data_IF_445266920990
#
_entry.id   IF_445266920990
#
_cell.length_a   1.000
_cell.length_b   1.000
_cell.length_c   1.000
_cell.angle_alpha   90.00
_cell.angle_beta   90.00
_cell.angle_gamma   90.00
#
_symmetry.space_group_name_H-M   'P 1'
#
loop_
_entity.id
_entity.type
_entity.pdbx_description
1 polymer ?
#
# COMPACT_ATOMS: atom_id res chain seq x y z
N UNK A 1 -2.98 8.85 56.63
CA UNK A 1 -3.60 7.49 56.34
C UNK A 1 -2.74 6.97 55.32
N UNK A 2 -1.57 6.70 55.33
CA UNK A 2 -0.63 6.34 54.46
C UNK A 2 -0.94 5.79 53.13
N UNK A 3 -0.64 6.19 51.91
CA UNK A 3 -1.27 5.51 50.69
C UNK A 3 0.19 5.09 50.22
N UNK A 4 1.67 3.92 50.72
CA UNK A 4 2.17 3.58 50.35
C UNK A 4 2.68 1.64 51.13
N UNK A 5 1.49 1.04 50.57
CA UNK A 5 2.31 0.08 50.18
C UNK A 5 1.93 -0.71 48.72
N UNK A 6 2.70 0.12 48.27
CA UNK A 6 2.92 -0.71 46.37
C UNK A 6 3.52 -2.04 46.92
N UNK A 7 2.35 -3.04 45.99
CA UNK A 7 2.54 -4.46 45.95
C UNK A 7 4.26 -4.46 45.75
N UNK A 8 4.72 -5.26 46.61
CA UNK A 8 5.99 -5.54 46.26
C UNK A 8 6.28 -6.75 44.89
N UNK A 9 7.41 -6.53 44.26
CA UNK A 9 7.20 -7.45 43.04
C UNK A 9 6.87 -8.78 43.05
N UNK A 10 5.92 -9.32 43.07
CA UNK A 10 6.34 -10.83 42.64
C UNK A 10 7.19 -11.37 41.72
N UNK A 11 8.07 -12.64 41.93
CA UNK A 11 8.78 -12.74 41.17
C UNK A 11 8.11 -13.44 40.43
N UNK A 12 7.79 -13.08 38.98
CA UNK A 12 7.57 -13.83 37.80
C UNK A 12 8.05 -15.44 37.65
N UNK A 13 7.67 -16.74 36.72
CA UNK A 13 8.16 -17.86 36.70
C UNK A 13 9.28 -17.58 35.50
N UNK A 14 9.06 -16.52 34.79
CA UNK A 14 9.85 -16.09 33.48
C UNK A 14 11.01 -15.25 34.49
N UNK A 15 10.73 -14.64 35.18
CA UNK A 15 11.93 -13.97 35.88
C UNK A 15 12.81 -14.76 36.56
N UNK A 16 12.26 -16.31 37.46
CA UNK A 16 12.89 -17.15 37.79
C UNK A 16 14.07 -17.99 36.46
N UNK A 17 13.46 -18.60 35.60
CA UNK A 17 13.58 -18.66 34.16
C UNK A 17 15.05 -17.80 33.32
N UNK A 18 14.93 -16.63 33.32
CA UNK A 18 16.40 -15.73 33.51
C UNK A 18 17.44 -15.69 34.05
N UNK A 19 16.82 -15.83 35.65
CA UNK A 19 18.09 -16.23 36.34
C UNK A 19 18.65 -17.20 36.20
N UNK A 20 17.55 -18.73 35.85
CA UNK A 20 18.43 -19.38 35.31
C UNK A 20 19.07 -19.51 34.45
N UNK A 21 18.68 -18.83 33.20
CA UNK A 21 19.57 -18.60 32.18
C UNK A 21 20.85 -17.80 32.42
N UNK A 22 20.81 -17.03 33.31
CA UNK A 22 21.79 -16.36 33.59
C UNK A 22 22.98 -17.20 34.49
N UNK A 23 22.48 -17.75 35.25
CA UNK A 23 23.55 -18.60 36.10
C UNK A 23 24.25 -19.57 35.66
N UNK A 24 23.33 -20.39 34.42
CA UNK A 24 23.84 -21.05 33.69
C UNK A 24 24.76 -20.38 32.28
N UNK A 25 25.16 -19.34 32.68
CA UNK A 25 25.87 -18.23 31.33
C UNK A 25 27.06 -18.00 32.13
N UNK A 26 27.24 -17.48 33.72
CA UNK A 26 27.61 -17.32 34.80
C UNK A 26 28.58 -18.14 35.38
N UNK A 27 27.96 -19.28 35.43
CA UNK A 27 28.52 -20.41 37.14
C UNK A 27 28.65 -21.67 35.75
N UNK A 28 28.02 -21.94 35.08
CA UNK A 28 28.39 -23.12 34.12
C UNK A 28 27.02 -24.26 34.64
N UNK A 29 26.10 -23.57 35.67
CA UNK A 29 24.74 -24.41 36.09
C UNK A 29 24.09 -24.93 34.64
N UNK A 30 23.68 -26.41 34.83
CA UNK A 30 22.80 -27.13 34.02
C UNK A 30 21.42 -26.87 34.53
N UNK A 31 20.65 -25.65 34.74
CA UNK A 31 19.09 -25.27 35.03
C UNK A 31 18.50 -25.73 33.57
N UNK A 32 17.45 -26.25 33.74
CA UNK A 32 16.64 -26.57 32.42
C UNK A 32 15.84 -24.82 32.57
N UNK A 33 16.17 -24.72 31.14
CA UNK A 33 15.41 -23.12 30.96
C UNK A 33 14.74 -23.15 29.50
N UNK A 34 14.89 -24.42 28.85
CA UNK A 34 13.64 -24.34 27.48
C UNK A 34 12.64 -24.36 27.64
N UNK A 35 11.69 -24.24 29.05
CA UNK A 35 10.11 -24.96 29.36
C UNK A 35 9.96 -23.41 29.48
N UNK A 36 10.99 -21.99 29.44
CA UNK A 36 10.42 -20.88 29.59
C UNK A 36 10.08 -20.28 27.47
N UNK A 37 10.81 -20.93 26.69
CA UNK A 37 10.47 -20.27 25.24
C UNK A 37 11.14 -19.32 25.11
N UNK A 38 12.71 -19.23 25.46
CA UNK A 38 13.28 -18.02 25.20
C UNK A 38 13.81 -18.28 24.40
N UNK A 39 14.16 -17.16 23.17
CA UNK A 39 15.02 -17.02 21.71
C UNK A 39 15.58 -17.94 22.08
N UNK A 40 16.43 -18.11 20.92
CA UNK A 40 17.86 -19.25 20.72
C UNK A 40 19.14 -18.58 20.98
N UNK A 41 18.81 -17.07 20.16
CA UNK A 41 19.99 -15.99 19.77
C UNK A 41 20.40 -15.64 21.41
N UNK A 42 18.95 -15.52 22.43
CA UNK A 42 19.37 -15.54 23.80
C UNK A 42 20.16 -16.53 24.67
N UNK A 43 19.64 -18.23 24.11
CA UNK A 43 20.52 -19.30 24.66
C UNK A 43 21.79 -19.20 24.28
N UNK A 44 22.17 -18.63 22.99
CA UNK A 44 23.22 -18.59 22.06
C UNK A 44 24.46 -17.65 23.06
N UNK A 45 23.54 -16.20 23.32
CA UNK A 45 24.26 -15.35 23.53
C UNK A 45 25.58 -15.07 24.81
N UNK A 46 26.23 -14.68 24.41
CA UNK A 46 27.84 -14.05 25.38
C UNK A 46 26.64 -13.85 27.07
N UNK A 47 27.50 -14.07 28.48
CA UNK A 47 26.63 -12.97 29.29
C UNK A 47 26.42 -12.03 29.31
N UNK A 48 27.35 -11.00 28.57
CA UNK A 48 27.63 -9.98 28.40
C UNK A 48 26.17 -9.63 27.38
N UNK A 49 25.99 -10.08 25.85
CA UNK A 49 24.87 -9.99 25.44
C UNK A 49 23.28 -9.96 26.22
N UNK A 50 23.46 -10.91 26.50
CA UNK A 50 22.25 -11.38 27.88
C UNK A 50 21.93 -9.93 28.61
N UNK A 51 22.94 -9.75 29.39
CA UNK A 51 22.93 -8.37 30.62
C UNK A 51 22.18 -7.63 29.80
N UNK A 52 23.13 -7.02 28.48
CA UNK A 52 22.85 -5.89 27.50
C UNK A 52 21.45 -5.43 26.84
N UNK A 53 21.04 -7.00 26.65
CA UNK A 53 19.24 -6.93 25.89
C UNK A 53 18.53 -6.88 27.60
N UNK A 54 18.28 -7.55 28.33
CA UNK A 54 17.81 -7.36 29.45
C UNK A 54 17.78 -6.00 30.11
N UNK A 55 18.74 -5.04 30.32
CA UNK A 55 19.07 -3.69 30.81
C UNK A 55 18.88 -3.26 29.22
N UNK A 56 18.70 -3.47 28.58
CA UNK A 56 17.67 -2.40 27.36
C UNK A 56 16.28 -2.81 26.75
N UNK A 57 15.75 -3.75 27.34
CA UNK A 57 14.24 -4.25 27.43
C UNK A 57 13.21 -3.72 29.05
N UNK A 58 14.29 -3.75 29.89
CA UNK A 58 13.98 -3.17 31.05
C UNK A 58 14.11 -1.66 31.35
N UNK A 59 15.07 -1.57 30.74
CA UNK A 59 14.79 0.29 30.97
C UNK A 59 13.96 0.93 29.79
N UNK A 60 13.48 0.25 29.27
CA UNK A 60 12.53 1.10 28.16
C UNK A 60 11.17 1.12 28.43
N UNK A 61 10.44 1.02 29.54
CA UNK A 61 9.47 1.44 29.76
C UNK A 61 9.43 2.24 31.14
N UNK A 62 10.78 2.79 31.55
CA UNK A 62 10.91 3.67 32.54
C UNK A 62 11.24 4.86 31.83
N UNK A 63 10.51 6.11 33.02
CA UNK A 63 10.79 7.31 33.09
C UNK A 63 12.23 7.47 33.06
N UNK A 64 12.89 8.18 31.92
CA UNK A 64 14.25 8.52 31.99
C UNK A 64 15.38 7.30 32.08
N UNK A 65 14.70 5.98 31.93
CA UNK A 65 15.75 4.68 31.31
C UNK A 65 16.72 5.30 30.07
N UNK A 66 18.05 5.21 30.09
CA UNK A 66 18.83 5.13 29.24
C UNK A 66 19.03 4.12 28.08
N UNK A 67 18.53 4.25 26.98
CA UNK A 67 18.97 3.19 25.84
C UNK A 67 20.15 2.47 25.58
N UNK A 68 21.26 2.95 26.17
CA UNK A 68 22.55 2.60 26.40
C UNK A 68 22.92 1.67 27.45
N UNK A 69 22.27 1.08 28.52
CA UNK A 69 22.05 0.51 29.82
C UNK A 69 22.80 0.97 30.84
N UNK A 70 23.30 2.65 30.73
CA UNK A 70 24.60 3.07 31.55
C UNK A 70 23.97 3.18 32.84
N UNK A 71 22.30 3.12 33.29
CA UNK A 71 21.14 3.62 34.10
C UNK A 71 21.22 2.54 35.03
N UNK A 72 21.53 1.47 35.06
CA UNK A 72 21.50 0.63 36.45
C UNK A 72 22.48 0.66 37.80
N UNK A 73 23.62 1.73 37.57
CA UNK A 73 24.68 1.56 38.78
C UNK A 73 23.83 2.80 39.24
N UNK A 74 22.77 3.56 39.08
CA UNK A 74 22.14 4.75 40.19
C UNK A 74 20.57 4.13 40.57
N UNK A 75 20.04 3.15 40.34
CA UNK A 75 19.26 2.45 40.84
C UNK A 75 18.78 1.68 41.87
N UNK A 76 17.80 1.75 42.89
CA UNK A 76 17.48 1.05 43.24
C UNK A 76 17.18 -0.46 43.88
N UNK A 77 17.41 -1.34 44.51
CA UNK A 77 17.24 -2.79 43.96
C UNK A 77 15.87 -2.83 43.37
N UNK A 78 15.13 -2.53 44.24
CA UNK A 78 13.49 -2.54 44.12
C UNK A 78 13.40 -2.04 42.29
N UNK A 79 14.25 -1.08 42.32
CA UNK A 79 13.93 -0.90 40.36
C UNK A 79 14.29 -1.72 39.23
N UNK A 80 15.48 -2.26 39.98
CA UNK A 80 16.26 -3.27 39.17
C UNK A 80 15.49 -4.52 39.42
N UNK A 81 15.04 -5.18 40.19
CA UNK A 81 14.14 -6.46 40.19
C UNK A 81 12.87 -6.30 39.42
N UNK A 82 12.49 -5.04 39.16
CA UNK A 82 11.51 -4.32 38.24
C UNK A 82 11.63 -4.69 36.80
N UNK A 83 12.54 -3.99 36.54
CA UNK A 83 13.09 -4.38 34.80
C UNK A 83 13.38 -5.34 34.85
N UNK A 84 14.29 -5.92 35.33
CA UNK A 84 14.62 -7.70 35.34
C UNK A 84 13.16 -8.29 35.08
N UNK A 85 12.26 -8.49 35.90
CA UNK A 85 10.85 -8.59 35.59
C UNK A 85 10.42 -8.70 34.66
N UNK A 86 10.42 -7.01 33.78
CA UNK A 86 9.74 -6.74 32.47
C UNK A 86 10.76 -7.50 31.70
N UNK A 87 11.78 -7.37 31.49
CA UNK A 87 12.67 -8.16 30.49
C UNK A 87 12.50 -9.20 30.10
N UNK A 88 12.27 -10.28 31.63
CA UNK A 88 11.75 -11.13 31.44
C UNK A 88 10.53 -11.84 30.87
N UNK A 89 9.77 -11.03 31.04
CA UNK A 89 8.17 -11.07 30.53
C UNK A 89 8.27 -10.71 29.05
N UNK A 90 8.94 -10.18 28.68
CA UNK A 90 9.43 -9.60 27.14
C UNK A 90 9.74 -10.77 26.59
N UNK A 91 11.08 -11.72 26.92
CA UNK A 91 11.61 -12.63 26.62
C UNK A 91 11.38 -13.87 26.60
N UNK A 92 10.59 -14.41 27.68
CA UNK A 92 9.35 -15.73 27.77
C UNK A 92 8.59 -15.78 26.72
N UNK A 93 7.62 -16.75 26.33
CA UNK A 93 6.84 -17.23 25.20
C UNK A 93 7.51 -16.53 23.76
N UNK A 94 9.00 -16.77 23.27
CA UNK A 94 9.18 -16.08 22.73
C UNK A 94 8.41 -16.25 21.12
N UNK A 95 8.01 -15.59 20.23
CA UNK A 95 7.71 -14.33 19.81
C UNK A 95 6.69 -13.22 20.50
N UNK A 96 5.61 -14.23 21.25
CA UNK A 96 4.85 -13.54 22.11
C UNK A 96 4.90 -12.41 22.91
N UNK A 97 5.54 -13.55 23.98
CA UNK A 97 6.41 -12.45 25.20
C UNK A 97 6.88 -10.70 24.19
N UNK A 98 7.23 -10.87 23.57
CA UNK A 98 8.05 -9.46 22.85
C UNK A 98 7.01 -8.87 22.34
N UNK A 99 6.01 -9.22 21.41
CA UNK A 99 5.07 -8.52 21.19
C UNK A 99 4.06 -8.19 22.12
N UNK A 100 3.68 -8.42 23.16
CA UNK A 100 3.40 -8.61 24.55
C UNK A 100 3.90 -6.92 24.75
N UNK A 101 5.05 -7.12 25.12
CA UNK A 101 5.92 -6.19 25.35
C UNK A 101 5.70 -4.66 24.67
N UNK A 102 6.22 -4.92 23.57
CA UNK A 102 5.77 -4.38 22.19
C UNK A 102 4.96 -3.51 22.38
N UNK A 103 3.48 -4.25 22.86
CA UNK A 103 2.28 -3.35 23.65
C UNK A 103 2.02 -2.47 24.09
N UNK A 104 2.85 -2.63 25.42
CA UNK A 104 3.32 -2.23 26.62
C UNK A 104 4.03 -0.55 26.25
N UNK A 105 4.84 -0.86 25.60
CA UNK A 105 6.16 0.13 24.97
C UNK A 105 5.11 1.50 24.02
N UNK A 106 4.16 0.66 23.48
CA UNK A 106 2.66 1.69 22.63
C UNK A 106 2.01 2.26 23.31
N UNK A 107 1.30 1.74 24.45
CA UNK A 107 0.42 2.00 25.55
C UNK A 107 0.87 2.06 26.97
N UNK A 108 1.16 2.73 27.64
CA UNK A 108 1.84 2.86 28.99
C UNK A 108 0.10 3.01 29.59
N UNK A 109 0.06 1.82 30.51
CA UNK A 109 -0.55 2.12 31.26
C UNK A 109 -1.09 3.05 32.48
N UNK A 110 0.12 3.62 33.08
CA UNK A 110 -0.12 4.48 33.81
C UNK A 110 0.28 6.03 33.36
N UNK A 111 -0.55 6.58 32.88
CA UNK A 111 -0.27 7.44 32.15
C UNK A 111 -0.79 8.25 30.68
N UNK A 112 -2.51 7.81 30.63
CA UNK A 112 -2.91 8.66 29.54
C UNK A 112 -2.88 10.10 29.37
N UNK A 113 -2.87 10.84 30.34
CA UNK A 113 -2.71 12.42 29.97
C UNK A 113 -2.19 12.91 29.63
N UNK A 114 -0.45 12.52 29.56
CA UNK A 114 0.66 12.71 29.31
C UNK A 114 0.61 13.17 27.75
N UNK A 115 1.18 14.73 27.22
CA UNK A 115 1.05 15.01 25.85
C UNK A 115 2.68 14.16 25.68
N UNK A 116 3.51 13.39 26.34
CA UNK A 116 4.52 12.84 25.32
C UNK A 116 3.69 11.79 24.44
N UNK A 117 4.65 11.92 23.46
CA UNK A 117 4.22 10.89 22.12
C UNK A 117 3.65 9.64 22.23
N UNK A 118 2.81 9.06 22.05
CA UNK A 118 2.27 7.77 22.24
C UNK A 118 3.36 7.10 21.12
N UNK A 119 3.80 5.77 21.23
CA UNK A 119 4.96 4.81 20.35
C UNK A 119 6.32 5.64 20.41
N UNK A 120 6.57 6.85 21.28
CA UNK A 120 7.77 7.39 21.04
C UNK A 120 9.29 6.59 21.65
N UNK A 121 8.63 5.51 22.80
CA UNK A 121 9.62 4.77 23.54
C UNK A 121 9.46 3.42 22.42
N UNK A 122 8.64 3.03 21.67
CA UNK A 122 8.68 2.16 20.76
C UNK A 122 9.67 2.98 19.42
N UNK A 123 9.07 3.55 18.84
CA UNK A 123 10.61 4.36 18.03
C UNK A 123 11.82 4.30 18.32
N UNK A 124 12.02 4.86 19.77
CA UNK A 124 13.32 5.14 20.36
C UNK A 124 13.81 3.31 20.20
N UNK A 125 13.55 2.74 21.12
CA UNK A 125 13.85 0.98 21.10
C UNK A 125 14.15 0.31 20.02
N UNK A 126 13.14 1.01 18.48
CA UNK A 126 14.03 0.07 17.49
C UNK A 126 14.69 0.77 16.70
N UNK A 127 14.82 2.14 16.52
CA UNK A 127 15.90 3.13 15.86
C UNK A 127 17.18 2.42 16.99
N UNK A 128 17.29 2.48 18.21
CA UNK A 128 18.76 1.53 19.09
C UNK A 128 18.70 0.07 18.60
N UNK A 129 17.89 -0.64 18.40
CA UNK A 129 18.01 -1.98 18.22
C UNK A 129 18.43 -1.62 16.72
N UNK A 130 17.66 -0.87 15.75
CA UNK A 130 18.04 -1.22 14.22
C UNK A 130 19.35 -0.63 13.94
N UNK A 131 20.30 0.15 14.52
CA UNK A 131 20.93 1.38 14.67
C UNK A 131 22.35 0.17 15.07
N UNK A 132 22.28 -0.89 15.85
CA UNK A 132 23.16 -1.58 16.59
C UNK A 132 22.65 -3.15 16.66
N UNK A 133 22.21 -3.39 15.51
CA UNK A 133 21.90 -4.84 15.02
C UNK A 133 22.86 -5.85 15.41
N UNK A 134 23.94 -5.93 15.31
CA UNK A 134 25.00 -6.47 16.59
C UNK A 134 25.24 -6.92 17.44
N UNK A 135 24.67 -5.79 18.14
CA UNK A 135 24.54 -5.97 19.71
C UNK A 135 23.35 -6.58 20.39
N UNK A 136 22.20 -5.58 19.49
CA UNK A 136 21.27 -6.57 20.01
C UNK A 136 20.19 -6.92 19.13
N UNK A 137 21.13 -8.32 18.36
CA UNK A 137 20.33 -9.48 17.15
C UNK A 137 18.73 -9.59 17.31
N UNK A 138 18.78 -10.09 19.09
CA UNK A 138 17.11 -10.81 19.32
C UNK A 138 16.17 -9.78 19.42
N UNK A 139 16.38 -8.46 19.68
CA UNK A 139 15.63 -7.48 19.76
C UNK A 139 15.07 -6.98 18.11
N UNK A 140 16.10 -7.02 17.39
CA UNK A 140 16.03 -6.53 15.97
C UNK A 140 15.24 -7.49 15.24
N UNK A 141 15.54 -8.80 15.17
CA UNK A 141 14.73 -9.81 14.88
C UNK A 141 13.23 -9.90 15.50
N UNK A 142 12.89 -9.78 16.48
CA UNK A 142 11.98 -9.53 17.13
C UNK A 142 11.10 -8.28 16.43
N UNK A 143 11.29 -6.97 16.16
CA UNK A 143 11.08 -6.33 15.41
C UNK A 143 10.77 -6.54 14.39
N UNK A 144 11.30 -7.39 13.19
CA UNK A 144 11.16 -7.69 11.78
C UNK A 144 9.92 -8.94 11.79
N UNK A 145 9.84 -9.93 12.97
CA UNK A 145 8.89 -10.36 12.95
C UNK A 145 7.78 -9.96 12.96
N UNK A 146 7.68 -8.73 13.99
CA UNK A 146 6.42 -7.94 14.42
C UNK A 146 6.11 -7.45 13.43
N UNK A 147 6.75 -7.06 12.46
CA UNK A 147 6.02 -6.17 11.38
C UNK A 147 5.83 -7.02 10.27
N UNK A 148 6.50 -7.92 10.13
CA UNK A 148 6.09 -9.21 9.09
C UNK A 148 4.77 -9.66 9.64
N UNK A 149 4.14 -10.05 10.82
CA UNK A 149 3.17 -10.41 10.78
C UNK A 149 1.96 -9.38 10.91
N UNK A 150 2.16 -8.24 11.19
CA UNK A 150 1.14 -6.72 10.84
C UNK A 150 1.12 -6.63 8.88
N UNK A 151 2.38 -7.00 8.39
CA UNK A 151 2.13 -6.99 6.73
C UNK A 151 1.11 -7.77 6.64
N UNK A 152 1.41 -8.85 6.86
CA UNK A 152 0.37 -10.15 6.50
C UNK A 152 -0.97 -10.16 7.13
N UNK A 153 -1.17 -8.46 7.91
CA UNK A 153 -2.66 -8.95 8.51
C UNK A 153 -3.18 -9.90 9.76
N UNK A 154 -2.05 -10.43 10.10
CA UNK A 154 -2.24 -11.94 10.87
C UNK A 154 -2.37 -11.12 12.55
N UNK A 155 -1.84 -9.89 12.49
CA UNK A 155 -1.69 -9.32 14.05
C UNK A 155 -3.10 -8.72 14.29
N UNK A 156 -4.19 -9.13 14.92
CA UNK A 156 -5.65 -8.92 14.89
C UNK A 156 -5.35 -7.97 16.52
N UNK A 157 -4.73 -7.64 17.22
CA UNK A 157 -4.94 -7.31 18.58
C UNK A 157 -4.18 -6.40 19.18
N UNK A 158 -2.66 -6.41 18.35
CA UNK A 158 -1.29 -5.72 18.95
C UNK A 158 -1.12 -4.14 18.46
N UNK A 159 -2.05 -4.20 17.70
CA UNK A 159 -2.04 -2.49 17.62
C UNK A 159 -3.67 -1.71 17.86
N UNK A 160 -2.79 -1.27 19.57
CA UNK A 160 -3.30 0.34 19.97
C UNK A 160 -2.37 1.09 19.27
N UNK A 161 -2.31 1.36 18.28
CA UNK A 161 -1.11 2.30 17.32
C UNK A 161 0.13 2.81 17.55
N UNK A 162 0.67 2.24 16.13
CA UNK A 162 2.08 2.81 15.51
C UNK A 162 1.19 4.03 14.76
N UNK A 163 2.06 5.43 15.24
CA UNK A 163 1.51 6.49 14.37
C UNK A 163 3.07 6.82 14.42
N UNK A 164 3.64 6.60 12.69
CA UNK A 164 5.16 7.20 12.76
C UNK A 164 5.15 8.82 12.68
N UNK A 165 6.32 8.93 13.59
CA UNK A 165 6.25 10.25 12.81
C UNK A 165 6.31 10.89 11.64
N UNK A 166 6.22 11.86 11.25
CA UNK A 166 6.65 12.52 10.18
C UNK A 166 8.51 12.33 8.94
N UNK A 167 8.17 11.90 8.26
CA UNK A 167 9.78 10.60 8.16
C UNK A 167 9.71 9.94 7.60
N UNK A 168 9.96 9.33 6.97
CA UNK A 168 10.31 8.19 5.46
C UNK A 168 9.67 6.97 6.49
N UNK A 169 8.97 6.66 7.06
CA UNK A 169 8.61 5.09 7.24
C UNK A 169 8.49 4.28 5.70
N UNK A 170 8.85 3.16 5.69
CA UNK A 170 9.37 2.26 4.85
C UNK A 170 7.90 2.59 4.42
N UNK A 171 6.46 2.05 4.96
CA UNK A 171 5.66 1.26 4.32
C UNK A 171 4.43 2.12 4.61
N UNK A 172 4.42 3.13 5.65
CA UNK A 172 2.85 3.65 6.07
C UNK A 172 3.25 4.99 6.06
N UNK A 173 2.29 6.00 5.34
CA UNK A 173 2.37 7.53 5.19
C UNK A 173 0.84 8.37 6.18
N UNK A 174 1.21 9.01 7.59
CA UNK A 174 -0.21 9.70 7.71
C UNK A 174 -0.44 10.53 6.75
N UNK A 175 -2.04 11.25 7.06
CA UNK A 175 -2.99 12.08 6.39
C UNK A 175 -2.13 13.33 5.71
N UNK A 176 -0.81 14.07 6.67
CA UNK A 176 -0.09 15.05 6.26
C UNK A 176 0.56 14.39 5.26
N UNK A 177 1.65 13.74 5.54
CA UNK A 177 3.02 13.36 4.28
C UNK A 177 2.31 12.93 3.48
N UNK A 178 0.83 11.82 3.44
CA UNK A 178 0.29 11.58 1.84
C UNK A 178 0.31 12.34 1.50
N UNK A 179 -0.71 13.71 1.57
CA UNK A 179 -0.67 15.02 1.29
C UNK A 179 0.13 15.91 0.28
N UNK A 180 1.48 16.03 0.81
CA UNK A 180 2.52 16.18 0.93
C UNK A 180 2.87 15.66 -0.43
N UNK A 181 3.44 14.63 -0.27
CA UNK A 181 3.79 13.64 -1.69
C UNK A 181 3.04 13.25 -2.51
N UNK A 182 1.73 13.30 -2.23
CA UNK A 182 0.70 13.64 -3.69
C UNK A 182 0.38 14.91 -3.99
N UNK A 183 0.89 15.80 -3.67
CA UNK A 183 0.68 17.01 -3.32
C UNK A 183 -0.71 17.38 -3.67
N UNK A 184 -1.70 16.88 -2.92
CA UNK A 184 -3.13 17.28 -2.25
C UNK A 184 -3.62 17.67 -1.77
N UNK A 185 -4.23 18.22 -1.24
CA UNK A 185 -5.62 18.95 -0.27
C UNK A 185 -6.28 18.33 0.55
N UNK A 186 -7.01 17.94 1.90
CA UNK A 186 -7.44 17.26 2.56
C UNK A 186 -8.80 16.66 1.65
N UNK A 187 -9.38 17.67 1.29
CA UNK A 187 -10.97 17.17 0.71
C UNK A 187 -10.22 15.79 -0.56
N UNK A 188 -9.33 16.25 -1.37
CA UNK A 188 -8.76 15.11 -2.22
C UNK A 188 -8.20 14.13 -1.66
N UNK A 189 -7.51 14.07 -1.03
CA UNK A 189 -6.91 12.98 -0.09
C UNK A 189 -7.89 12.30 0.30
N UNK A 190 -9.04 12.86 1.45
CA UNK A 190 -10.36 11.97 1.91
C UNK A 190 -11.10 10.97 0.68
N UNK A 191 -11.27 11.92 -0.58
CA UNK A 191 -12.03 11.71 -2.20
C UNK A 191 -10.97 10.16 -2.40
N UNK A 192 -9.71 10.12 -2.51
CA UNK A 192 -9.12 8.81 -3.04
C UNK A 192 -8.81 7.97 -1.89
N UNK A 193 -9.00 8.26 -0.36
CA UNK A 193 -9.27 6.93 0.47
C UNK A 193 -10.34 6.44 0.32
N UNK A 194 -11.25 7.10 -0.25
CA UNK A 194 -13.17 6.84 -0.13
C UNK A 194 -13.57 5.75 -1.48
N UNK A 195 -12.70 6.00 -2.49
CA UNK A 195 -13.11 5.54 -3.74
C UNK A 195 -12.02 4.30 -3.54
N UNK A 196 -11.15 3.99 -2.91
CA UNK A 196 -10.03 2.57 -2.68
C UNK A 196 -8.95 2.78 -3.47
N UNK A 197 -8.81 4.19 -4.23
CA UNK A 197 -7.18 4.56 -4.81
C UNK A 197 -5.84 4.79 -4.04
N UNK A 198 -6.19 4.87 -2.91
CA UNK A 198 -5.14 4.45 -1.55
C UNK A 198 -5.56 3.70 -0.69
N UNK A 199 -4.88 2.62 -0.65
CA UNK A 199 -4.78 1.69 0.67
C UNK A 199 -4.59 2.32 2.06
N UNK A 200 -6.20 2.04 2.54
CA UNK A 200 -5.89 2.55 4.19
C UNK A 200 -6.24 2.02 4.94
N UNK A 201 -5.42 2.30 6.12
CA UNK A 201 -5.51 1.58 7.44
C UNK A 201 -5.95 2.68 8.46
N UNK A 202 -7.23 2.22 9.08
CA UNK A 202 -8.15 2.63 10.26
C UNK A 202 -7.56 2.30 11.37
N UNK A 203 -7.05 3.19 12.12
CA UNK A 203 -6.76 3.35 13.33
C UNK A 203 -7.84 3.93 14.55
N UNK A 204 -8.36 3.44 15.19
CA UNK A 204 -9.65 4.11 16.21
C UNK A 204 -8.83 4.85 17.77
N UNK A 205 -9.11 5.77 18.22
CA UNK A 205 -8.31 6.49 19.23
C UNK A 205 -9.84 6.83 19.95
N UNK A 206 -10.25 6.10 20.64
CA UNK A 206 -11.63 6.69 21.61
C UNK A 206 -12.79 7.05 20.72
N UNK A 207 -12.95 8.38 20.67
CA UNK A 207 -14.10 9.12 19.83
C UNK A 207 -13.83 9.30 18.14
N UNK A 208 -12.21 9.61 18.27
CA UNK A 208 -11.73 9.74 16.90
C UNK A 208 -11.24 8.66 16.11
N UNK A 209 -11.23 8.65 14.74
CA UNK A 209 -10.67 7.48 14.07
C UNK A 209 -9.37 8.27 12.81
N UNK A 210 -8.40 7.62 13.01
CA UNK A 210 -7.21 8.23 12.25
C UNK A 210 -7.03 7.57 11.11
N UNK A 211 -6.40 7.49 10.38
CA UNK A 211 -6.37 7.14 8.78
C UNK A 211 -5.02 6.83 8.15
N UNK A 212 -4.20 5.91 8.16
CA UNK A 212 -2.53 5.95 7.26
C UNK A 212 -3.34 5.20 6.01
N UNK A 213 -2.11 5.87 4.81
CA UNK A 213 -1.88 5.45 4.13
C UNK A 213 -0.98 4.53 3.66
N UNK A 214 -1.03 3.30 2.93
CA UNK A 214 -0.07 2.87 2.28
C UNK A 214 1.39 3.43 1.62
N UNK A 215 2.92 3.24 1.33
CA UNK A 215 3.67 3.96 0.71
C UNK A 215 3.16 3.30 -1.33
N UNK A 216 3.21 1.92 -1.30
CA UNK A 216 3.06 1.34 -2.40
C UNK A 216 1.90 2.30 -2.75
N UNK A 217 0.45 2.17 -2.27
CA UNK A 217 -0.11 2.94 -2.91
C UNK A 217 -0.21 4.52 -3.58
N UNK A 218 0.82 5.08 -2.56
CA UNK A 218 0.76 6.22 -3.14
C UNK A 218 1.67 6.24 -4.40
N UNK A 219 2.62 5.51 -4.28
CA UNK A 219 3.84 5.04 -5.54
C UNK A 219 2.94 4.82 -6.77
N UNK A 220 2.31 3.81 -6.88
CA UNK A 220 1.00 3.80 -7.78
C UNK A 220 0.20 4.59 -7.89
N UNK A 221 -0.13 5.02 -7.39
CA UNK A 221 -1.36 6.52 -7.53
C UNK A 221 -0.20 7.58 -8.48
N UNK A 222 0.34 7.66 -7.70
CA UNK A 222 2.16 8.76 -8.41
C UNK A 222 2.41 8.10 -9.96
N UNK A 223 2.41 6.71 -10.28
CA UNK A 223 2.93 6.41 -11.32
C UNK A 223 1.10 6.11 -11.88
N UNK A 224 0.19 6.47 -11.85
CA UNK A 224 -1.00 6.28 -12.56
C UNK A 224 -1.48 7.51 -13.00
N UNK A 225 -1.06 8.89 -11.83
CA UNK A 225 -1.21 10.14 -12.32
C UNK A 225 -0.32 10.71 -13.24
N UNK A 226 0.99 9.65 -13.82
CA UNK A 226 1.69 10.28 -14.50
C UNK A 226 1.34 9.90 -16.23
N UNK A 227 0.45 9.03 -15.93
CA UNK A 227 0.32 8.39 -17.09
C UNK A 227 -1.30 8.80 -17.58
N UNK A 228 -2.00 9.48 -16.51
CA UNK A 228 -3.24 10.20 -16.90
C UNK A 228 -2.92 11.01 -17.90
N UNK A 229 -3.90 10.81 -19.10
CA UNK A 229 -3.72 11.98 -20.28
C UNK A 229 -5.29 12.77 -20.17
N UNK A 230 -5.32 14.38 -20.49
CA UNK A 230 -6.54 14.74 -21.11
C UNK A 230 -7.16 13.96 -22.19
N UNK A 231 -8.41 14.56 -22.89
CA UNK A 231 -9.02 14.38 -23.63
C UNK A 231 -8.32 14.78 -25.14
N UNK A 232 -7.84 15.80 -25.25
CA UNK A 232 -6.83 16.52 -25.77
C UNK A 232 -5.99 15.37 -26.73
N UNK A 233 -5.15 14.83 -25.74
CA UNK A 233 -4.19 14.12 -25.94
C UNK A 233 -4.65 12.82 -25.98
N UNK A 234 -5.81 12.19 -25.54
CA UNK A 234 -6.50 11.26 -25.70
C UNK A 234 -6.87 11.02 -27.47
N UNK A 235 -7.35 11.93 -27.42
CA UNK A 235 -8.00 12.05 -28.98
C UNK A 235 -7.44 12.17 -29.99
N UNK A 236 -5.75 12.85 -29.56
CA UNK A 236 -4.84 12.93 -30.41
C UNK A 236 -3.82 11.60 -31.13
N UNK A 237 -4.15 10.65 -29.31
CA UNK A 237 -3.03 9.64 -29.84
C UNK A 237 -3.83 8.26 -30.41
N UNK A 238 -5.20 8.88 -30.46
CA UNK A 238 -6.38 7.68 -31.61
C UNK A 238 -6.35 8.22 -32.53
N UNK A 239 -6.08 9.82 -32.96
CA UNK A 239 -6.17 10.69 -34.44
C UNK A 239 -7.75 10.48 -34.86
N UNK A 240 -8.63 10.56 -33.40
CA UNK A 240 -9.91 10.96 -33.84
C UNK A 240 -10.27 12.62 -33.53
N UNK A 241 -11.66 13.02 -34.02
CA UNK A 241 -11.81 14.08 -32.95
C UNK A 241 -12.69 13.79 -31.46
N UNK A 242 -12.40 15.33 -30.76
CA UNK A 242 -13.10 15.28 -29.69
C UNK A 242 -14.36 14.48 -29.46
N UNK A 243 -15.18 15.04 -30.54
CA UNK A 243 -16.74 14.51 -30.54
C UNK A 243 -16.93 12.66 -30.72
N UNK A 244 -16.06 12.51 -31.85
CA UNK A 244 -15.80 10.82 -31.96
C UNK A 244 -15.22 10.70 -30.72
N UNK A 245 -14.66 10.96 -29.74
CA UNK A 245 -13.92 10.15 -28.45
C UNK A 245 -14.78 9.79 -27.27
N UNK A 246 -15.43 10.89 -27.30
CA UNK A 246 -17.03 11.32 -26.75
C UNK A 246 -18.11 10.22 -27.01
N UNK A 247 -18.53 9.91 -28.12
CA UNK A 247 -18.96 8.84 -28.97
C UNK A 247 -18.92 7.64 -28.18
N UNK A 248 -17.27 6.99 -28.50
CA UNK A 248 -16.58 6.03 -28.20
C UNK A 248 -16.82 5.24 -26.83
N UNK A 249 -16.78 6.37 -26.12
CA UNK A 249 -17.13 6.00 -24.06
C UNK A 249 -18.57 6.00 -23.94
N UNK A 250 -19.13 6.74 -24.68
CA UNK A 250 -21.06 6.68 -24.36
C UNK A 250 -20.85 5.25 -25.22
N UNK A 251 -20.40 4.36 -25.94
CA UNK A 251 -21.09 3.29 -26.70
C UNK A 251 -20.51 2.42 -25.77
N UNK A 252 -19.48 2.51 -24.71
CA UNK A 252 -18.27 1.41 -23.82
C UNK A 252 -17.14 1.14 -24.49
N UNK A 253 -17.10 1.49 -25.76
CA UNK A 253 -15.40 1.04 -26.28
C UNK A 253 -14.15 1.23 -25.54
N UNK A 254 -14.39 2.72 -24.98
CA UNK A 254 -13.30 3.01 -24.50
C UNK A 254 -13.56 3.46 -22.94
N UNK A 255 -13.02 3.34 -21.63
CA UNK A 255 -13.24 4.05 -20.50
C UNK A 255 -12.68 5.45 -19.97
N UNK A 256 -13.22 6.20 -19.66
CA UNK A 256 -12.40 7.18 -19.08
C UNK A 256 -11.89 6.78 -17.35
N UNK A 257 -10.91 6.97 -17.07
CA UNK A 257 -10.18 7.64 -15.73
C UNK A 257 -10.81 8.53 -15.05
N UNK A 258 -11.03 9.26 -15.18
CA UNK A 258 -11.82 10.53 -14.78
C UNK A 258 -12.70 10.91 -15.51
N UNK A 259 -14.07 11.56 -15.39
CA UNK A 259 -14.68 12.31 -15.70
C UNK A 259 -15.72 12.88 -15.30
N UNK A 260 -16.32 14.43 -15.29
CA UNK A 260 -17.84 14.93 -14.95
C UNK A 260 -18.61 14.15 -14.68
N UNK A 261 -18.74 12.69 -15.34
CA UNK A 261 -20.30 11.83 -15.71
C UNK A 261 -20.12 10.55 -14.60
N UNK A 262 -18.84 10.02 -14.52
CA UNK A 262 -18.51 9.49 -13.76
C UNK A 262 -17.77 9.68 -12.26
N UNK A 263 -17.60 10.74 -12.21
CA UNK A 263 -16.91 10.81 -10.40
C UNK A 263 -16.72 12.33 -10.41
N UNK A 264 -17.59 13.42 -10.58
CA UNK A 264 -17.97 14.94 -10.73
C UNK A 264 -16.20 15.25 -11.43
N UNK A 265 -15.64 14.50 -11.79
CA UNK A 265 -13.86 15.59 -11.89
C UNK A 265 -14.83 16.44 -13.66
N UNK A 266 -13.31 17.82 -13.37
CA UNK A 266 -14.04 19.02 -13.82
C UNK A 266 -13.26 18.49 -15.08
N UNK A 267 -12.65 17.36 -15.91
CA UNK A 267 -11.91 17.27 -17.14
C UNK A 267 -11.93 15.69 -17.28
N UNK A 268 -11.95 14.93 -18.52
CA UNK A 268 -12.21 13.69 -18.70
C UNK A 268 -10.39 13.48 -18.52
N UNK A 269 -9.62 12.76 -18.44
CA UNK A 269 -8.70 11.79 -18.16
C UNK A 269 -8.88 10.10 -18.36
N UNK A 270 -7.90 10.15 -19.70
CA UNK A 270 -7.26 8.25 -19.47
C UNK A 270 -6.02 7.92 -19.68
N UNK A 271 -6.27 6.90 -19.18
CA UNK A 271 -5.02 6.52 -18.98
C UNK A 271 -4.19 6.04 -19.78
N UNK A 272 -3.22 6.69 -20.73
CA UNK A 272 -2.32 6.45 -21.92
C UNK A 272 -2.36 4.74 -21.97
N UNK A 273 -1.64 3.92 -20.97
CA UNK A 273 -1.28 2.40 -21.23
C UNK A 273 -2.39 1.65 -21.73
N UNK A 274 -3.90 2.02 -21.09
CA UNK A 274 -5.01 1.45 -21.40
C UNK A 274 -5.87 1.78 -22.83
N UNK A 275 -5.06 2.89 -23.52
CA UNK A 275 -5.70 3.37 -24.85
C UNK A 275 -4.82 2.65 -25.44
N UNK A 276 -3.12 2.92 -25.45
CA UNK A 276 -2.38 1.62 -26.19
C UNK A 276 -2.67 0.04 -26.43
N UNK A 277 -3.17 -0.29 -25.26
CA UNK A 277 -3.69 -1.64 -25.26
C UNK A 277 -4.95 -2.12 -25.99
N UNK A 278 -5.77 -1.01 -25.79
CA UNK A 278 -6.63 -1.00 -26.84
C UNK A 278 -6.62 -1.00 -28.63
N UNK A 279 -5.36 -0.25 -28.86
CA UNK A 279 -5.02 0.06 -30.02
C UNK A 279 -4.04 -1.36 -30.52
N UNK A 280 -3.50 -2.09 -29.24
CA UNK A 280 -2.63 -3.19 -29.77
C UNK A 280 -3.57 -4.51 -29.83
N UNK A 281 -4.88 -4.51 -28.70
CA UNK A 281 -5.70 -5.01 -29.38
C UNK A 281 -6.95 -5.44 -30.99
N UNK A 282 -6.62 -4.15 -31.45
CA UNK A 282 -7.41 -3.82 -32.22
C UNK A 282 -5.89 -4.55 -33.54
N UNK A 283 -4.77 -4.28 -33.64
CA UNK A 283 -3.68 -4.69 -34.39
C UNK A 283 -3.33 -5.95 -34.23
N UNK A 284 -3.82 -7.17 -32.96
CA UNK A 284 -3.98 -8.62 -32.71
C UNK A 284 -4.86 -9.08 -33.47
N UNK A 285 -6.26 -8.19 -33.99
CA UNK A 285 -7.44 -8.72 -34.87
C UNK A 285 -7.02 -8.88 -35.81
N UNK A 286 -5.99 -8.41 -36.38
CA UNK A 286 -5.95 -7.66 -38.13
C UNK A 286 -5.66 -9.16 -38.72
N UNK A 287 -6.38 -9.65 -39.83
CA UNK A 287 -6.61 -10.65 -40.80
C UNK A 287 -5.16 -10.20 -41.75
N UNK A 288 -4.23 -11.17 -42.41
CA UNK A 288 -3.34 -11.36 -43.60
C UNK A 288 -4.26 -10.59 -44.85
N UNK A 289 -3.26 -9.87 -45.20
CA UNK A 289 -3.72 -8.82 -46.90
C UNK A 289 -4.13 -9.81 -47.91
N UNK A 290 -5.55 -9.67 -48.01
CA UNK A 290 -6.59 -10.00 -49.69
C UNK A 290 -6.77 -8.91 -50.37
N UNK A 291 -6.59 -7.61 -49.60
CA UNK A 291 -7.29 -6.35 -50.19
C UNK A 291 -6.72 -5.07 -50.43
N UNK A 292 -6.71 -4.48 -51.00
CA UNK A 292 -6.26 -2.96 -50.75
C UNK A 292 -7.65 -2.56 -49.69
N UNK A 293 -6.87 -1.95 -48.83
CA UNK A 293 -8.19 -1.69 -47.62
C UNK A 293 -8.30 0.12 -47.69
N UNK A 294 -9.50 -0.01 -47.52
CA UNK A 294 -9.94 1.86 -47.20
C UNK A 294 -9.64 2.35 -45.62
N UNK A 295 -9.38 3.30 -45.35
CA UNK A 295 -8.21 3.91 -44.23
C UNK A 295 -9.99 4.17 -43.28
N UNK A 296 -9.96 3.77 -42.20
CA UNK A 296 -11.55 4.04 -41.04
C UNK A 296 -11.64 4.87 -41.65
N UNK A 297 -10.76 6.40 -41.11
CA UNK A 297 -11.53 8.02 -41.46
C UNK A 297 -12.32 7.76 -42.63
N UNK A 298 -11.52 7.64 -43.58
CA UNK A 298 -12.29 7.85 -45.25
C UNK A 298 -13.50 6.66 -45.54
N UNK A 299 -13.87 5.43 -44.87
CA UNK A 299 -14.84 4.85 -45.24
C UNK A 299 -15.92 5.40 -43.90
N UNK A 300 -15.53 6.36 -42.98
CA UNK A 300 -16.89 6.67 -42.25
C UNK A 300 -17.24 8.25 -43.04
N UNK A 301 -16.66 8.75 -43.66
CA UNK A 301 -16.61 10.14 -44.13
C UNK A 301 -17.46 9.61 -45.62
N UNK A 302 -17.12 8.56 -46.42
CA UNK A 302 -18.43 8.55 -47.42
C UNK A 302 -19.53 7.87 -47.10
N UNK A 303 -19.71 7.28 -46.01
CA UNK A 303 -20.54 6.36 -45.50
C UNK A 303 -21.29 7.01 -44.59
N UNK A 304 -21.08 8.03 -43.69
CA UNK A 304 -22.16 8.25 -42.87
C UNK A 304 -22.91 8.90 -43.18
N UNK A 305 -23.96 9.09 -44.44
CA UNK A 305 -24.74 9.55 -44.58
C UNK A 305 -26.34 8.42 -44.22
N UNK A 306 -25.01 7.42 -44.68
CA UNK A 306 -26.36 6.27 -44.20
C UNK A 306 -25.87 5.54 -43.07
N UNK A 307 -25.78 6.32 -42.15
CA UNK A 307 -25.95 5.96 -40.70
C UNK A 307 -24.15 5.10 -40.11
N UNK A 308 -23.41 4.97 -41.46
CA UNK A 308 -22.13 4.78 -40.36
C UNK A 308 -21.43 5.59 -39.78
N UNK A 309 -20.61 5.05 -38.28
CA UNK A 309 -20.27 5.76 -37.79
C UNK A 309 -19.06 4.82 -37.06
N UNK A 310 -17.87 5.58 -36.22
CA UNK A 310 -16.77 4.93 -36.02
C UNK A 310 -17.33 3.72 -34.71
N UNK A 311 -18.55 3.60 -34.10
CA UNK A 311 -19.03 3.00 -32.91
C UNK A 311 -19.76 1.98 -34.11
N UNK A 312 -20.84 2.17 -34.89
CA UNK A 312 -21.04 0.82 -35.92
C UNK A 312 -20.17 0.64 -36.40
N UNK A 313 -19.23 0.80 -36.94
CA UNK A 313 -17.74 0.27 -37.37
C UNK A 313 -17.09 -0.86 -36.78
N UNK A 314 -17.08 0.02 -35.31
CA UNK A 314 -16.19 -1.41 -34.74
C UNK A 314 -17.16 -2.11 -34.12
N UNK A 315 -17.99 -2.21 -33.74
CA UNK A 315 -19.39 -3.44 -33.81
C UNK A 315 -19.36 -4.04 -34.63
N UNK A 316 -19.42 -3.71 -36.15
CA UNK A 316 -19.25 -4.62 -37.04
C UNK A 316 -18.23 -5.41 -37.01
N UNK A 317 -16.79 -4.71 -36.78
CA UNK A 317 -15.39 -5.39 -36.64
C UNK A 317 -15.32 -6.32 -35.42
N UNK A 318 -16.17 -6.07 -34.55
CA UNK A 318 -15.84 -7.22 -33.08
C UNK A 318 -17.07 -8.09 -33.68
N UNK A 319 -18.25 -8.27 -34.03
CA UNK A 319 -18.90 -8.94 -34.27
C UNK A 319 -18.59 -10.41 -36.01
N UNK A 320 -17.46 -9.57 -36.41
CA UNK A 320 -16.74 -10.15 -37.83
C UNK A 320 -18.18 -10.10 -39.23
N UNK A 321 -18.54 -8.80 -38.92
CA UNK A 321 -18.90 -8.55 -40.54
C UNK A 321 -18.08 -7.51 -41.04
N UNK A 322 -17.29 -7.15 -40.86
CA UNK A 322 -16.39 -6.32 -41.44
C UNK A 322 -14.49 -7.06 -41.12
N UNK A 323 -13.83 -7.21 -41.69
CA UNK A 323 -12.97 -7.25 -41.29
C UNK A 323 -11.70 -6.37 -41.02
N UNK A 324 -10.64 -6.46 -40.43
CA UNK A 324 -10.13 -5.28 -39.95
C UNK A 324 -8.60 -5.26 -40.45
N UNK A 325 -8.08 -4.65 -41.23
CA UNK A 325 -6.90 -4.52 -42.23
C UNK A 325 -5.85 -3.84 -41.78
N UNK A 326 -5.01 -3.64 -42.00
CA UNK A 326 -3.58 -2.79 -41.62
C UNK A 326 -3.83 -1.99 -43.17
N UNK A 327 -3.57 -1.00 -42.75
CA UNK A 327 -3.64 0.02 -44.07
C UNK A 327 -2.62 0.96 -43.95
N UNK A 328 -1.76 1.34 -43.01
CA UNK A 328 -0.65 1.99 -42.88
C UNK A 328 0.37 1.41 -41.57
N UNK A 329 1.85 0.92 -41.78
CA UNK A 329 2.12 0.79 -40.51
C UNK A 329 3.01 2.06 -39.77
N UNK A 330 3.00 3.41 -40.53
CA UNK A 330 3.72 4.21 -40.26
C UNK A 330 2.66 5.54 -39.08
N UNK A 331 1.53 5.20 -40.05
CA UNK A 331 0.37 6.08 -39.43
C UNK A 331 -0.11 5.65 -37.98
N UNK A 332 -0.45 6.55 -36.68
CA UNK A 332 -1.06 6.35 -35.44
C UNK A 332 -2.36 6.46 -35.75
N UNK A 333 -3.11 5.47 -33.88
CA UNK A 333 -4.10 5.31 -33.93
C UNK A 333 -5.04 4.69 -34.93
N UNK A 334 -6.61 5.55 -35.27
CA UNK A 334 -7.17 5.18 -36.30
C UNK A 334 -6.63 4.74 -37.60
N UNK A 335 -5.67 6.08 -37.52
CA UNK A 335 -5.46 6.18 -39.02
C UNK A 335 -4.55 5.19 -39.62
N UNK A 336 -4.18 4.30 -38.99
CA UNK A 336 -3.39 2.88 -39.04
C UNK A 336 -4.35 1.73 -40.04
N UNK A 337 -5.32 1.96 -39.33
CA UNK A 337 -6.30 0.85 -40.26
C UNK A 337 -7.33 0.95 -40.93
N UNK A 338 -7.84 0.49 -41.77
CA UNK A 338 -8.49 0.09 -42.80
C UNK A 338 -9.81 -1.12 -42.77
N UNK A 339 -10.59 -1.17 -43.43
CA UNK A 339 -11.11 -2.09 -43.57
C UNK A 339 -11.64 -2.56 -45.32
N UNK A 340 -12.15 -3.78 -45.94
CA UNK A 340 -12.26 -3.82 -47.00
C UNK A 340 -13.35 -3.18 -47.29
N UNK A 341 -13.18 -2.63 -48.76
CA UNK A 341 -14.06 -1.49 -49.54
C UNK A 341 -15.49 -2.64 -50.46
N UNK A 342 -15.17 -3.60 -50.28
CA UNK A 342 -16.36 -4.82 -51.22
C UNK A 342 -17.00 -5.48 -49.56
N UNK A 343 -16.69 -5.61 -48.42
CA UNK A 343 -17.61 -5.47 -47.89
C UNK A 343 -18.55 -4.66 -47.35
N UNK A 344 -17.51 -3.36 -46.97
CA UNK A 344 -18.90 -2.22 -47.22
C UNK A 344 -19.60 -1.60 -48.33
N UNK A 345 -19.37 -1.94 -49.05
CA UNK A 345 -19.98 -1.40 -50.58
C UNK A 345 -21.05 -2.59 -50.59
N UNK A 346 -21.02 -3.83 -49.97
CA UNK A 346 -22.23 -5.36 -50.11
C UNK A 346 -23.31 -4.51 -49.22
N UNK A 347 -22.96 -3.93 -47.93
CA UNK A 347 -23.25 -3.71 -46.51
C UNK A 347 -24.51 -2.41 -47.17
N UNK A 348 -23.32 -1.26 -47.65
CA UNK A 348 -24.35 0.10 -47.71
C UNK A 348 -24.11 0.56 -48.86
N UNK A 349 -24.47 -0.14 -50.42
CA UNK A 349 -24.34 -0.25 -51.55
C UNK A 349 -25.73 -0.30 -52.04
N UNK A 350 -26.41 -1.04 -51.72
CA UNK A 350 -27.87 -1.37 -52.07
C UNK A 350 -29.12 -0.50 -51.62
N UNK A 351 -28.73 1.23 -50.81
CA UNK A 351 -29.47 1.96 -50.53
C UNK A 351 -30.03 2.89 -51.77
N UNK A 352 -29.12 3.25 -52.88
CA UNK A 352 -29.35 3.76 -53.97
C UNK A 352 -30.56 3.71 -54.37
N UNK A 353 -31.31 3.21 -53.97
CA UNK A 353 -32.41 2.58 -55.03
C UNK A 353 -34.31 2.37 -54.20
N UNK A 354 -34.14 3.45 -53.19
CA UNK A 354 -34.82 3.98 -52.77
C UNK A 354 -35.38 5.29 -53.74
N UNK A 355 -36.14 5.16 -54.97
CA UNK A 355 -36.54 6.23 -55.31
C UNK A 355 -37.78 7.12 -54.49
N UNK A 356 -37.24 8.48 -54.79
CA UNK A 356 -38.06 9.42 -53.80
C UNK A 356 -39.05 9.27 -55.13
N UNK A 357 -40.56 8.62 -54.41
CA UNK A 357 -41.15 8.97 -55.08
C UNK A 357 -42.26 10.40 -54.81
N UNK A 358 -42.07 11.45 -55.77
CA UNK A 358 -42.56 12.77 -55.48
C UNK A 358 -44.32 12.43 -55.02
N UNK A 359 -44.85 12.83 -53.90
CA UNK A 359 -46.03 13.54 -53.50
C UNK A 359 -46.11 14.86 -53.04
#
# INVERSE_FOLDING_TARGET
MDFQEWNKPTISEAHVGLLRLLSNKFVGTDFRADKYGFPEELKQASLREAIETIVLLGSSLHIGGRVDGRGYCRMSEDRVIAQVATAADALADWPQGFMRYLGKLIVPIDNYSGSSFFAERFARLYHCAESNQSQFPTIFRGFEECLGLLAKGKLQSLVGKVAPKPGRHKWLACGSDARVCLRVGKSTLSRLMRKGMLKTIAVRRGQSVQRFVTHESIEAYLDLKRRLIGIKSAAYMLSVSLHTLKTLVKAGFLTPYHSPDLDGHHSWQFDKDVLAGFLHELEESLEEQSSDPVQLVAAVRKYNKQGLSYVKLLDMIRNGEVELLMYSQTERGFLKFGVDPTALKKIFGNEAAVEYDPV
#
